data_IF_539802222743
#
_entry.id   IF_539802222743
#
_cell.length_a   1.000
_cell.length_b   1.000
_cell.length_c   1.000
_cell.angle_alpha   90.00
_cell.angle_beta   90.00
_cell.angle_gamma   90.00
#
_symmetry.space_group_name_H-M   'P 1'
#
loop_
_entity.id
_entity.type
_entity.pdbx_description
1 polymer ?
#
# COMPACT_ATOMS: atom_id res chain seq x y z
N UNK A 1 -3.98 34.23 15.86
CA UNK A 1 -3.16 33.08 15.72
C UNK A 1 -1.62 31.89 16.75
N UNK A 2 -1.44 33.16 17.56
CA UNK A 2 -0.65 32.31 18.40
C UNK A 2 -1.11 31.19 19.17
N UNK A 3 -2.14 31.23 19.61
CA UNK A 3 -2.28 29.93 20.15
C UNK A 3 -2.43 28.28 19.46
N UNK A 4 -2.76 28.72 18.12
CA UNK A 4 -2.80 27.54 17.57
C UNK A 4 -1.16 26.84 17.23
N UNK A 5 -0.54 27.69 17.50
CA UNK A 5 1.36 26.90 17.51
C UNK A 5 1.90 26.76 18.75
N UNK A 6 0.72 26.99 19.91
CA UNK A 6 1.21 26.48 21.16
C UNK A 6 0.72 25.15 21.72
N UNK A 7 0.06 24.66 20.86
CA UNK A 7 -0.71 23.26 20.68
C UNK A 7 0.14 22.11 20.49
N UNK A 8 0.57 21.06 20.82
CA UNK A 8 1.34 20.05 20.37
C UNK A 8 0.55 19.29 18.66
N UNK A 9 1.29 19.08 18.14
CA UNK A 9 0.50 18.34 16.80
C UNK A 9 0.07 16.90 17.28
N UNK A 10 0.10 16.59 18.22
CA UNK A 10 -0.34 15.37 18.55
C UNK A 10 -1.77 16.10 19.16
N UNK A 11 -2.09 17.15 18.95
CA UNK A 11 -3.42 17.70 20.53
C UNK A 11 -4.57 17.15 19.70
N UNK A 12 -5.81 16.52 20.40
CA UNK A 12 -7.14 16.05 19.37
C UNK A 12 -7.58 16.94 18.63
N UNK A 13 -7.73 18.45 18.94
CA UNK A 13 -8.38 19.08 18.46
C UNK A 13 -7.50 20.04 16.86
N UNK A 14 -6.56 19.67 17.40
CA UNK A 14 -5.43 20.27 15.66
C UNK A 14 -5.36 18.71 14.99
N UNK A 15 -5.33 17.80 15.55
CA UNK A 15 -5.39 16.45 14.33
C UNK A 15 -7.47 16.49 14.03
N UNK A 16 -8.15 17.05 14.78
CA UNK A 16 -9.83 17.18 13.74
C UNK A 16 -9.82 18.09 13.55
N UNK A 17 -9.06 19.40 13.57
CA UNK A 17 -9.14 20.33 12.43
C UNK A 17 -8.36 19.93 11.08
N UNK A 18 -7.15 18.98 11.13
CA UNK A 18 -6.19 18.68 10.40
C UNK A 18 -7.21 17.59 9.07
N UNK A 19 -7.85 16.57 9.77
CA UNK A 19 -8.35 15.79 9.22
C UNK A 19 -10.02 16.39 8.68
N UNK A 20 -10.85 17.57 9.05
CA UNK A 20 -11.47 18.32 8.20
C UNK A 20 -10.64 18.70 6.98
N UNK A 21 -9.43 19.77 7.36
CA UNK A 21 -8.91 20.24 5.80
C UNK A 21 -8.95 19.38 5.10
N UNK A 22 -8.25 18.04 5.61
CA UNK A 22 -8.15 16.91 4.76
C UNK A 22 -9.38 16.53 3.62
N UNK A 23 -10.71 15.90 4.34
CA UNK A 23 -11.47 15.98 3.53
C UNK A 23 -12.02 16.93 2.77
N UNK A 24 -12.03 18.12 2.62
CA UNK A 24 -12.52 19.60 1.90
C UNK A 24 -11.33 19.41 0.91
N UNK A 25 -10.02 18.87 1.13
CA UNK A 25 -9.14 18.87 0.20
C UNK A 25 -9.15 17.89 -1.18
N UNK A 26 -9.62 16.60 -0.48
CA UNK A 26 -10.51 15.48 -1.12
C UNK A 26 -11.56 16.09 -2.22
N UNK A 27 -12.35 16.57 -1.49
CA UNK A 27 -13.34 17.26 -2.22
C UNK A 27 -13.18 18.27 -3.45
N UNK A 28 -12.36 19.04 -2.93
CA UNK A 28 -11.95 20.13 -3.79
C UNK A 28 -10.89 19.22 -4.68
N UNK A 29 -10.56 17.64 -4.82
CA UNK A 29 -9.91 17.61 -6.59
C UNK A 29 -8.23 17.49 -5.92
N UNK A 30 -7.74 18.15 -4.79
CA UNK A 30 -6.42 18.45 -4.29
C UNK A 30 -6.41 16.99 -3.55
N UNK A 31 -6.29 16.04 -4.15
CA UNK A 31 -5.67 14.57 -3.41
C UNK A 31 -4.57 14.40 -2.59
N UNK A 32 -3.34 14.70 -3.37
CA UNK A 32 -1.65 14.65 -2.82
C UNK A 32 -2.08 15.62 -1.36
N UNK A 33 -2.70 16.91 -1.29
CA UNK A 33 -2.38 17.65 0.42
C UNK A 33 -3.67 16.97 0.84
N UNK A 34 -4.47 16.36 0.40
CA UNK A 34 -5.20 15.23 1.30
C UNK A 34 -4.69 14.47 2.26
N UNK A 35 -4.61 13.89 1.31
CA UNK A 35 -2.75 12.53 1.33
C UNK A 35 -2.59 12.76 2.64
N UNK A 36 -1.63 14.27 2.82
CA UNK A 36 -0.28 14.25 3.40
C UNK A 36 -1.64 14.70 4.63
N UNK A 37 -2.80 15.80 5.04
CA UNK A 37 -2.95 15.98 5.63
C UNK A 37 -3.76 14.86 6.53
N UNK A 38 -4.28 13.38 5.75
CA UNK A 38 -4.73 12.31 6.51
C UNK A 38 -3.10 11.69 7.28
N UNK A 39 -1.98 11.27 6.51
CA UNK A 39 -0.89 11.12 6.54
C UNK A 39 -0.33 11.57 8.34
N UNK A 40 -0.27 12.83 8.20
CA UNK A 40 0.01 13.31 9.29
C UNK A 40 -0.80 13.50 10.55
N UNK A 41 -1.97 13.01 10.72
CA UNK A 41 -3.28 13.02 11.25
C UNK A 41 -2.88 11.68 12.01
N UNK A 42 -2.95 10.42 10.87
CA UNK A 42 -2.07 9.00 11.40
C UNK A 42 -1.08 9.17 12.20
N UNK A 43 0.48 9.69 11.75
CA UNK A 43 1.86 9.76 12.26
C UNK A 43 1.25 10.17 13.48
N UNK A 44 1.07 11.12 13.82
CA UNK A 44 0.61 12.01 15.42
C UNK A 44 -0.37 11.29 16.15
N UNK A 45 -1.17 9.78 15.72
CA UNK A 45 -1.84 9.13 16.41
C UNK A 45 -1.43 7.73 16.51
N UNK A 46 -0.79 7.34 16.08
CA UNK A 46 0.74 6.45 16.00
C UNK A 46 1.25 6.64 17.74
N UNK A 47 0.60 5.39 18.24
CA UNK A 47 1.78 5.66 19.44
C UNK A 47 3.27 5.53 19.26
N UNK A 48 4.01 6.26 19.59
CA UNK A 48 5.89 6.29 20.21
C UNK A 48 5.40 4.94 21.06
N UNK A 49 6.27 3.96 19.79
CA UNK A 49 6.36 2.54 20.65
C UNK A 49 7.23 3.16 22.16
N UNK A 50 6.36 3.05 23.04
CA UNK A 50 7.17 3.10 23.90
C UNK A 50 7.78 2.10 24.47
N UNK A 51 9.14 2.01 23.96
CA UNK A 51 10.57 0.92 24.63
C UNK A 51 10.03 0.51 25.78
N UNK A 52 9.37 -0.37 26.49
CA UNK A 52 9.01 -0.71 27.51
C UNK A 52 8.00 -2.08 27.51
N UNK A 53 8.76 -3.49 27.24
CA UNK A 53 8.27 -4.69 27.51
C UNK A 53 8.03 -4.22 28.93
N UNK A 54 6.41 -4.30 28.64
CA UNK A 54 5.79 -5.48 29.91
C UNK A 54 4.92 -6.26 29.72
N UNK A 55 4.79 -7.19 29.24
CA UNK A 55 3.62 -8.17 29.60
C UNK A 55 2.45 -8.18 29.33
N UNK A 56 1.45 -8.46 28.33
CA UNK A 56 -0.10 -8.41 28.43
C UNK A 56 -0.24 -9.11 29.14
N UNK A 57 -0.67 -8.72 30.68
CA UNK A 57 -1.17 -9.46 31.41
C UNK A 57 -2.62 -9.24 31.38
N UNK A 58 -3.34 -10.89 31.05
CA UNK A 58 -4.64 -11.40 30.19
C UNK A 58 -5.84 -10.89 31.35
N UNK A 59 -5.79 -10.22 32.27
CA UNK A 59 -6.76 -9.81 33.03
C UNK A 59 -7.33 -8.47 33.13
N UNK A 60 -6.33 -7.56 31.98
CA UNK A 60 -7.17 -6.34 31.86
C UNK A 60 -7.69 -5.87 31.21
N UNK A 61 -8.48 -6.75 29.74
CA UNK A 61 -9.26 -6.64 29.41
C UNK A 61 -10.71 -6.45 29.04
N UNK A 62 -11.28 -6.52 30.43
CA UNK A 62 -12.53 -6.43 30.81
C UNK A 62 -13.24 -5.00 31.15
N UNK A 63 -12.38 -3.74 30.96
CA UNK A 63 -12.77 -2.48 31.06
C UNK A 63 -12.22 -1.41 30.14
N UNK A 64 -12.19 -1.75 28.65
CA UNK A 64 -11.64 -0.96 27.77
C UNK A 64 -12.45 0.38 28.33
N UNK A 65 -12.08 1.25 28.56
CA UNK A 65 -12.29 2.75 28.96
C UNK A 65 -13.18 3.46 27.38
N UNK A 66 -13.95 4.07 27.89
CA UNK A 66 -14.88 4.63 26.66
C UNK A 66 -14.20 5.67 25.68
N UNK A 67 -12.65 6.00 26.74
CA UNK A 67 -12.27 6.94 26.22
C UNK A 67 -11.01 6.64 25.10
N UNK A 68 -10.41 5.12 25.90
CA UNK A 68 -9.65 4.88 24.53
C UNK A 68 -10.45 3.80 23.71
N UNK A 69 -11.31 3.63 23.26
CA UNK A 69 -12.21 3.08 21.88
C UNK A 69 -12.61 4.57 21.31
N UNK A 70 -12.31 5.86 22.05
CA UNK A 70 -12.94 6.55 21.26
C UNK A 70 -12.11 7.38 20.25
N UNK A 71 -10.85 6.86 21.00
CA UNK A 71 -9.87 7.50 20.45
C UNK A 71 -8.95 6.61 18.83
N UNK A 72 -9.52 5.19 19.48
CA UNK A 72 -9.82 4.48 18.47
C UNK A 72 -10.49 4.04 17.09
N UNK A 73 -11.78 4.28 17.28
CA UNK A 73 -12.54 5.26 16.37
C UNK A 73 -12.01 5.92 15.44
N UNK A 74 -11.57 7.15 16.19
CA UNK A 74 -10.66 8.44 15.70
C UNK A 74 -9.75 7.79 14.91
N UNK A 75 -9.22 7.40 15.41
CA UNK A 75 -8.18 6.55 14.43
C UNK A 75 -8.27 5.85 13.08
N UNK A 76 -9.50 5.11 13.00
CA UNK A 76 -9.70 4.52 11.86
C UNK A 76 -10.58 5.40 10.99
N UNK A 77 -10.97 6.75 11.13
CA UNK A 77 -11.53 7.65 10.70
C UNK A 77 -10.69 8.14 9.87
N UNK A 78 -9.30 8.26 10.43
CA UNK A 78 -8.17 8.81 9.71
C UNK A 78 -7.81 7.70 8.34
N UNK A 79 -7.65 6.50 9.20
CA UNK A 79 -7.32 5.52 8.12
C UNK A 79 -8.22 5.53 6.96
N UNK A 80 -9.55 5.37 7.28
CA UNK A 80 -10.53 5.31 6.51
C UNK A 80 -10.30 6.61 5.35
N UNK A 81 -10.38 7.65 5.58
CA UNK A 81 -10.10 8.66 5.08
C UNK A 81 -8.70 8.46 3.75
N UNK A 82 -7.78 8.14 4.73
CA UNK A 82 -6.34 8.38 3.99
C UNK A 82 -6.27 7.04 2.87
N UNK A 83 -7.11 6.25 3.03
CA UNK A 83 -7.54 5.17 2.60
C UNK A 83 -8.51 5.63 1.18
N UNK A 84 -9.23 6.16 1.32
CA UNK A 84 -10.03 7.24 0.46
C UNK A 84 -9.03 7.83 -0.93
N UNK A 85 -8.66 8.45 0.06
CA UNK A 85 -7.24 9.70 -0.94
C UNK A 85 -6.16 8.77 -1.78
N UNK A 86 -6.25 7.57 -1.48
CA UNK A 86 -4.75 6.68 -1.45
C UNK A 86 -5.33 5.96 -3.06
N UNK A 87 -6.90 5.41 -2.97
CA UNK A 87 -7.76 4.93 -4.26
C UNK A 87 -7.89 5.71 -5.15
N UNK A 88 -8.15 6.98 -4.87
CA UNK A 88 -8.36 7.76 -6.36
C UNK A 88 -6.88 8.35 -6.74
N UNK A 89 -6.28 7.52 -6.14
CA UNK A 89 -4.54 8.46 -6.85
C UNK A 89 -4.07 7.53 -8.18
N UNK A 90 -4.40 8.33 -9.47
CA UNK A 90 -4.37 7.08 -10.61
C UNK A 90 -2.96 7.41 -11.11
N UNK A 91 -1.70 7.54 -10.59
CA UNK A 91 -0.11 7.76 -10.74
C UNK A 91 0.48 6.61 -10.74
N UNK A 92 1.44 6.11 -11.41
CA UNK A 92 2.33 4.90 -11.74
C UNK A 92 2.41 4.10 -10.91
N UNK A 93 2.45 4.51 -9.57
CA UNK A 93 2.59 4.05 -7.79
C UNK A 93 0.77 3.52 -7.65
N UNK A 94 0.18 3.92 -8.23
CA UNK A 94 -1.23 3.25 -7.86
C UNK A 94 -1.74 2.16 -7.15
N UNK A 95 -0.99 0.79 -8.29
CA UNK A 95 -1.06 -0.83 -7.61
C UNK A 95 -0.69 -1.08 -6.00
N UNK A 96 0.76 -0.01 -5.85
CA UNK A 96 1.08 0.38 -4.14
C UNK A 96 0.38 1.17 -3.44
N UNK A 97 -0.13 1.98 -3.81
CA UNK A 97 -1.28 2.72 -3.28
C UNK A 97 -2.47 2.29 -2.97
N UNK A 98 -3.18 1.73 -3.75
CA UNK A 98 -4.60 0.52 -3.37
C UNK A 98 -4.26 -0.71 -2.75
N UNK A 99 -3.00 -1.40 -3.00
CA UNK A 99 -2.85 -2.42 -1.89
C UNK A 99 -2.23 -1.19 -0.57
N UNK A 100 -1.99 -0.21 -0.24
CA UNK A 100 -2.01 0.30 1.08
C UNK A 100 -3.38 0.79 1.78
N UNK A 101 -3.87 0.99 0.53
CA UNK A 101 -5.81 1.62 0.91
C UNK A 101 -6.37 0.71 0.97
N UNK A 102 -6.41 -0.31 0.55
CA UNK A 102 -7.06 -1.70 1.09
C UNK A 102 -7.03 -2.52 2.71
N UNK A 103 -5.46 -2.43 2.85
CA UNK A 103 -4.85 -2.80 4.05
C UNK A 103 -5.50 -1.68 5.19
N UNK A 104 -5.45 -0.37 4.83
CA UNK A 104 -5.80 0.58 5.44
C UNK A 104 -7.92 0.55 5.85
N UNK A 105 -8.29 -0.10 4.87
CA UNK A 105 -9.53 -0.01 4.84
C UNK A 105 -9.74 -1.26 6.03
N UNK A 106 -9.70 -2.27 5.50
CA UNK A 106 -9.40 -3.75 6.60
C UNK A 106 -9.39 -3.50 8.04
N UNK A 107 -8.19 -2.73 8.48
CA UNK A 107 -7.65 -2.34 10.02
C UNK A 107 -9.11 -1.95 10.46
N UNK A 108 -9.10 -0.31 9.55
CA UNK A 108 -10.52 0.32 9.82
C UNK A 108 -11.52 -0.38 10.07
N UNK A 109 -12.46 -1.19 9.28
CA UNK A 109 -13.35 -2.08 9.23
C UNK A 109 -13.15 -2.79 11.07
N UNK A 110 -11.73 -3.23 11.55
CA UNK A 110 -12.13 -4.31 12.39
C UNK A 110 -12.18 -3.43 13.65
N UNK A 111 -11.54 -1.74 14.20
CA UNK A 111 -11.79 -1.21 15.13
C UNK A 111 -13.12 -0.54 14.75
N UNK A 112 -13.78 -0.26 13.98
CA UNK A 112 -15.47 -0.25 13.60
C UNK A 112 -16.59 -1.76 13.82
N UNK A 113 -15.90 -2.81 13.72
CA UNK A 113 -16.70 -3.67 13.90
C UNK A 113 -16.52 -4.61 15.43
N UNK A 114 -15.69 -3.94 16.23
CA UNK A 114 -15.21 -4.23 17.60
C UNK A 114 -15.67 -3.19 18.38
N UNK A 115 -15.98 -1.91 18.15
CA UNK A 115 -16.53 -0.76 18.65
C UNK A 115 -18.00 -0.71 18.46
N UNK A 116 -18.37 -0.40 17.27
CA UNK A 116 -19.76 -0.54 17.23
C UNK A 116 -20.97 -2.25 16.99
N UNK A 117 -20.11 -3.13 16.37
CA UNK A 117 -20.55 -3.95 16.10
C UNK A 117 -20.85 -4.35 14.52
N UNK A 118 -20.94 -5.15 14.45
CA UNK A 118 -21.47 -5.62 12.88
C UNK A 118 -22.58 -5.39 11.54
N UNK A 119 -23.48 -4.90 12.69
CA UNK A 119 -24.87 -4.01 11.53
C UNK A 119 -24.74 -2.37 11.60
N UNK A 120 -23.66 -1.70 12.31
CA UNK A 120 -23.48 -0.55 12.12
C UNK A 120 -23.39 0.28 11.19
N UNK A 121 -24.04 1.38 10.68
CA UNK A 121 -23.96 1.69 9.18
C UNK A 121 -22.26 2.20 8.35
N UNK A 122 -21.57 2.38 9.60
CA UNK A 122 -19.90 2.90 9.36
C UNK A 122 -18.91 1.49 9.07
N UNK A 123 -19.86 0.57 9.64
CA UNK A 123 -18.91 -1.07 8.78
C UNK A 123 -19.53 -1.44 7.54
N UNK A 124 -20.47 -0.77 7.34
CA UNK A 124 -20.95 -1.04 5.86
C UNK A 124 -20.67 -0.25 4.91
N UNK A 125 -20.84 1.13 5.08
CA UNK A 125 -19.71 2.07 4.91
C UNK A 125 -18.49 1.58 4.39
N UNK A 126 -17.81 1.30 5.18
CA UNK A 126 -16.46 0.91 5.18
C UNK A 126 -16.13 -0.73 4.37
N UNK A 127 -16.82 -1.57 4.58
CA UNK A 127 -16.95 -2.67 3.88
C UNK A 127 -17.45 -2.16 2.64
N UNK A 128 -18.22 -1.44 2.15
CA UNK A 128 -18.30 -1.16 0.18
C UNK A 128 -17.37 -0.42 0.22
N UNK A 129 -16.34 0.55 0.86
CA UNK A 129 -14.84 1.38 0.27
C UNK A 129 -13.71 0.06 -0.06
N UNK A 130 -13.87 -0.97 0.91
CA UNK A 130 -12.96 -2.15 0.77
C UNK A 130 -13.19 -2.73 -0.06
N UNK A 131 -14.54 -2.88 -0.90
CA UNK A 131 -15.19 -3.66 -1.75
C UNK A 131 -14.58 -3.25 -3.52
N UNK A 132 -15.23 -1.88 -3.04
CA UNK A 132 -14.55 -1.01 -4.49
C UNK A 132 -12.64 -1.07 -4.09
N UNK A 133 -11.88 -0.56 -3.56
CA UNK A 133 -10.73 -0.89 -3.03
C UNK A 133 -10.33 -2.38 -3.82
N UNK A 134 -10.68 -3.33 -3.54
CA UNK A 134 -10.11 -4.69 -4.07
C UNK A 134 -10.71 -4.87 -5.34
N UNK A 135 -11.70 -4.66 -5.97
CA UNK A 135 -12.21 -4.40 -7.37
C UNK A 135 -11.15 -3.73 -7.95
N UNK A 136 -11.07 -2.45 -7.67
CA UNK A 136 -9.70 -1.80 -8.39
C UNK A 136 -8.32 -2.22 -8.43
N UNK A 137 -7.96 -3.65 -7.59
CA UNK A 137 -6.74 -4.04 -6.95
C UNK A 137 -7.15 -4.99 -8.40
N UNK A 138 -8.10 -5.88 -8.39
CA UNK A 138 -7.93 -6.79 -9.71
C UNK A 138 -8.56 -6.41 -10.86
N UNK A 139 -8.07 -5.35 -11.44
CA UNK A 139 -7.65 -4.32 -12.53
C UNK A 139 -8.58 -5.36 -14.10
N UNK A 140 -9.97 -5.46 -13.89
CA UNK A 140 -10.36 -6.04 -15.22
C UNK A 140 -9.76 -5.32 -16.31
N UNK A 141 -9.15 -6.31 -17.04
CA UNK A 141 -8.59 -6.46 -18.15
C UNK A 141 -9.99 -6.09 -19.38
N UNK A 142 -9.87 -4.81 -19.63
CA UNK A 142 -10.73 -4.98 -20.30
C UNK A 142 -10.92 -5.66 -21.68
N UNK A 143 -9.43 -5.10 -22.37
CA UNK A 143 -9.21 -5.93 -23.48
C UNK A 143 -8.28 -6.87 -23.17
N UNK A 144 -8.50 -8.02 -23.20
CA UNK A 144 -7.36 -8.99 -23.08
C UNK A 144 -6.66 -9.56 -24.12
N UNK A 145 -6.88 -8.97 -25.35
CA UNK A 145 -5.82 -8.96 -26.85
C UNK A 145 -4.72 -8.09 -26.52
N UNK A 146 -5.03 -6.69 -26.03
CA UNK A 146 -4.45 -5.85 -25.83
C UNK A 146 -3.12 -6.12 -24.65
N UNK A 147 -3.20 -6.83 -23.71
CA UNK A 147 -3.09 -6.92 -22.73
C UNK A 147 -2.22 -8.16 -22.96
N UNK A 148 -2.59 -9.35 -23.53
CA UNK A 148 -1.57 -10.45 -24.03
C UNK A 148 -0.29 -9.58 -25.08
N UNK A 149 -0.88 -8.32 -25.95
CA UNK A 149 0.12 -8.41 -26.73
C UNK A 149 0.77 -7.73 -25.69
N UNK A 150 0.95 -6.84 -24.76
CA UNK A 150 1.85 -5.98 -23.84
C UNK A 150 2.62 -6.93 -22.51
N UNK A 151 2.40 -8.34 -23.19
CA UNK A 151 2.59 -9.28 -21.85
C UNK A 151 2.45 -9.45 -20.81
N UNK A 152 1.50 -8.81 -20.21
CA UNK A 152 0.76 -8.83 -18.97
C UNK A 152 0.52 -9.97 -18.62
N UNK A 153 -0.03 -11.05 -19.32
CA UNK A 153 -0.05 -12.48 -19.10
C UNK A 153 1.24 -13.11 -19.04
N UNK A 154 1.99 -12.93 -19.31
CA UNK A 154 3.00 -14.23 -19.47
C UNK A 154 3.65 -14.97 -18.30
N UNK A 155 2.97 -14.71 -17.10
CA UNK A 155 3.19 -14.91 -16.11
C UNK A 155 1.92 -15.64 -15.04
N UNK A 156 0.93 -15.50 -15.83
CA UNK A 156 -0.45 -15.92 -15.44
C UNK A 156 -0.90 -17.52 -15.90
N UNK A 157 -1.01 -18.29 -14.77
CA UNK A 157 -1.42 -19.75 -15.11
C UNK A 157 -2.96 -20.10 -15.89
N UNK A 158 -2.75 -20.39 -16.92
CA UNK A 158 -4.30 -20.15 -17.62
C UNK A 158 -5.34 -21.20 -16.48
N UNK A 159 -6.10 -20.36 -16.10
CA UNK A 159 -7.21 -21.17 -14.99
C UNK A 159 -7.23 -20.49 -13.61
N UNK A 160 -5.91 -19.76 -13.50
CA UNK A 160 -5.66 -19.52 -12.15
C UNK A 160 -6.72 -17.80 -11.95
N UNK A 161 -6.74 -17.74 -10.47
CA UNK A 161 -7.79 -16.83 -10.27
C UNK A 161 -6.95 -15.67 -9.50
N UNK A 162 -5.39 -15.86 -9.70
CA UNK A 162 -4.33 -15.23 -8.64
C UNK A 162 -2.95 -15.05 -10.18
N UNK A 163 -3.35 -13.46 -10.12
CA UNK A 163 -2.08 -13.11 -11.19
C UNK A 163 -0.79 -13.50 -9.92
N UNK A 164 0.33 -14.14 -9.85
CA UNK A 164 1.84 -14.21 -9.41
C UNK A 164 2.89 -13.57 -9.98
N UNK A 165 3.25 -12.55 -9.41
CA UNK A 165 4.27 -12.01 -10.25
C UNK A 165 5.32 -13.34 -10.09
N UNK A 166 5.98 -13.28 -11.05
CA UNK A 166 6.93 -14.31 -10.94
C UNK A 166 8.34 -13.55 -10.86
N UNK A 167 9.22 -13.73 -9.67
CA UNK A 167 10.64 -13.45 -9.42
C UNK A 167 11.16 -13.64 -10.64
N UNK A 168 11.82 -12.65 -11.33
CA UNK A 168 12.47 -12.75 -12.47
C UNK A 168 13.62 -13.52 -11.60
N UNK A 169 14.20 -14.75 -12.36
CA UNK A 169 15.42 -15.66 -11.86
C UNK A 169 16.44 -14.58 -11.92
N UNK A 170 17.51 -14.12 -11.35
CA UNK A 170 18.45 -13.10 -11.59
C UNK A 170 19.69 -14.46 -12.30
N UNK A 171 19.91 -14.58 -13.16
CA UNK A 171 20.49 -15.36 -13.77
C UNK A 171 22.58 -14.89 -13.15
N UNK A 172 22.65 -15.74 -12.92
CA UNK A 172 24.20 -15.60 -12.07
C UNK A 172 25.27 -15.27 -13.34
N UNK A 173 26.30 -14.00 -13.56
CA UNK A 173 27.19 -14.02 -14.12
C UNK A 173 27.81 -14.59 -14.89
N UNK A 174 27.80 -15.25 -16.18
CA UNK A 174 28.43 -16.18 -16.42
C UNK A 174 30.33 -16.04 -16.50
N UNK A 175 30.64 -16.22 -16.09
CA UNK A 175 32.02 -16.15 -15.87
C UNK A 175 32.84 -16.56 -17.16
N UNK A 176 33.07 -15.18 -17.65
CA UNK A 176 33.70 -15.27 -18.76
C UNK A 176 34.84 -15.93 -18.77
N UNK A 177 34.66 -17.12 -19.68
CA UNK A 177 36.39 -18.06 -20.12
C UNK A 177 37.13 -17.43 -20.65
N UNK A 178 38.53 -16.64 -20.11
CA UNK A 178 39.26 -16.59 -21.23
C UNK A 178 39.74 -17.32 -22.30
N UNK A 179 39.87 -17.02 -23.11
CA UNK A 179 40.01 -17.16 -24.48
C UNK A 179 41.65 -17.47 -24.38
N UNK A 180 42.31 -18.22 -24.27
CA UNK A 180 43.89 -18.68 -24.29
C UNK A 180 44.34 -18.37 -26.04
N UNK A 181 44.84 -17.51 -26.39
CA UNK A 181 45.61 -17.31 -27.53
C UNK A 181 46.78 -18.33 -27.80
N UNK A 182 45.85 -19.50 -28.56
CA UNK A 182 47.04 -20.27 -29.58
C UNK A 182 47.37 -19.90 -30.68
N UNK A 183 48.53 -19.73 -30.87
CA UNK A 183 49.13 -19.34 -31.99
C UNK A 183 49.78 -20.36 -33.03
N UNK A 184 48.83 -20.73 -34.28
CA UNK A 184 48.98 -21.94 -35.05
C UNK A 184 49.44 -21.06 -36.66
N UNK A 185 50.78 -20.73 -36.45
CA UNK A 185 51.17 -20.63 -38.12
C UNK A 185 51.33 -21.85 -38.86
N UNK A 186 50.06 -21.47 -40.00
CA UNK A 186 49.91 -22.44 -41.05
C UNK A 186 51.52 -21.80 -41.88
N UNK A 187 52.09 -22.78 -42.57
CA UNK A 187 52.78 -22.42 -43.99
C UNK A 187 52.24 -23.01 -44.90
N UNK A 188 52.25 -21.76 -45.95
CA UNK A 188 52.07 -21.86 -47.50
C UNK A 188 52.66 -22.93 -48.08
N UNK A 189 52.54 -23.92 -48.71
CA UNK A 189 53.57 -24.40 -49.78
C UNK A 189 52.57 -24.62 -50.85
N UNK A 190 53.25 -23.86 -51.77
CA UNK A 190 52.81 -23.52 -53.28
C UNK A 190 53.13 -24.47 -54.36
N UNK A 191 52.35 -25.04 -55.19
CA UNK A 191 52.52 -25.40 -56.66
C UNK A 191 53.24 -26.44 -56.50
N UNK A 192 52.67 -27.36 -57.94
CA UNK A 192 52.14 -27.75 -59.22
C UNK A 192 52.33 -28.98 -59.57
N UNK A 193 51.95 -29.40 -60.40
CA UNK A 193 52.05 -30.74 -61.25
C UNK A 193 52.81 -30.67 -63.00
N UNK A 194 53.43 -31.52 -63.40
CA UNK A 194 54.14 -31.94 -64.36
C UNK A 194 55.70 -30.85 -64.77
#
# INVERSE_FOLDING_TARGET
MKLARQLPASHPGRLLVRSCLGVTLCYAGEVALAQQCHQLVLDARKPVKSEADQQPDKRAAAKTDANTTSALVDTATAMNNLACCLSQDQTVHSSKALDNAYLLFKHARQIYAEAFGPAHPRVGLISRNLDRARASQNGVVSDATEALARGEYAHVIPGSRFQIQAFEYVSKPSKSSSSKTGKAGGKKKKKGAK
#
